data_IF_232667555902
#
_entry.id   IF_232667555902
#
_cell.length_a   1.000
_cell.length_b   1.000
_cell.length_c   1.000
_cell.angle_alpha   90.00
_cell.angle_beta   90.00
_cell.angle_gamma   90.00
#
_symmetry.space_group_name_H-M   'P 1'
#
loop_
_entity.id
_entity.type
_entity.pdbx_description
1 polymer ?
#
# COMPACT_ATOMS: atom_id res chain seq x y z
N UNK A 1 -30.41 33.30 -23.08
CA UNK A 1 -30.23 32.37 -21.68
C UNK A 1 -29.31 31.42 -22.60
N UNK A 2 -27.69 31.23 -22.88
CA UNK A 2 -27.14 30.10 -23.13
C UNK A 2 -26.97 29.59 -21.80
N UNK A 3 -27.22 28.05 -22.14
CA UNK A 3 -27.39 26.47 -20.53
C UNK A 3 -25.78 26.50 -21.16
N UNK A 4 -25.16 26.67 -19.99
CA UNK A 4 -24.34 26.62 -19.80
C UNK A 4 -24.05 25.02 -19.43
N UNK A 5 -23.31 24.24 -20.60
CA UNK A 5 -22.84 23.13 -20.37
C UNK A 5 -22.10 22.64 -19.37
N UNK A 6 -22.87 22.64 -18.23
CA UNK A 6 -21.80 21.78 -16.94
C UNK A 6 -21.44 20.56 -17.50
N UNK A 7 -19.89 20.78 -17.84
CA UNK A 7 -19.21 19.38 -18.28
C UNK A 7 -19.06 18.83 -16.98
N UNK A 8 -20.13 17.19 -17.44
CA UNK A 8 -19.72 16.66 -16.24
C UNK A 8 -18.83 15.97 -15.58
N UNK A 9 -18.56 16.97 -13.91
CA UNK A 9 -17.35 16.67 -13.32
C UNK A 9 -17.05 15.60 -13.65
N UNK A 10 -15.89 15.59 -13.43
CA UNK A 10 -14.43 14.07 -14.19
C UNK A 10 -14.68 13.18 -12.68
N UNK A 11 -15.45 12.58 -12.43
CA UNK A 11 -15.96 11.78 -11.47
C UNK A 11 -14.27 10.91 -11.05
N UNK A 12 -14.00 10.20 -9.91
CA UNK A 12 -12.57 9.64 -10.17
C UNK A 12 -11.56 10.14 -10.66
N UNK A 13 -11.41 11.18 -10.74
CA UNK A 13 -9.92 11.63 -11.28
C UNK A 13 -9.09 12.68 -9.95
N UNK A 14 -8.09 12.81 -10.18
CA UNK A 14 -6.83 13.43 -9.30
C UNK A 14 -7.41 15.41 -8.85
N UNK A 15 -7.60 15.64 -7.84
CA UNK A 15 -7.93 16.78 -8.19
C UNK A 15 -9.59 17.35 -8.00
N UNK A 16 -10.12 16.33 -8.57
CA UNK A 16 -11.60 16.14 -8.82
C UNK A 16 -12.80 15.96 -7.94
N UNK A 17 -13.65 16.40 -7.83
CA UNK A 17 -15.11 16.20 -6.68
C UNK A 17 -14.85 15.12 -5.97
N UNK A 18 -14.87 15.03 -4.96
CA UNK A 18 -15.07 14.06 -3.95
C UNK A 18 -16.39 12.92 -3.61
N UNK A 19 -16.63 11.82 -3.57
CA UNK A 19 -18.03 11.36 -3.11
C UNK A 19 -18.37 11.91 -2.31
N UNK A 20 -20.06 12.62 -2.11
CA UNK A 20 -20.40 12.86 -0.67
C UNK A 20 -20.47 12.27 0.42
N UNK A 21 -20.63 10.82 0.34
CA UNK A 21 -20.69 10.30 1.36
C UNK A 21 -20.04 9.61 1.80
N UNK A 22 -18.70 9.58 1.46
CA UNK A 22 -17.26 8.84 2.30
C UNK A 22 -17.88 9.13 3.84
N UNK A 23 -17.77 9.81 4.45
CA UNK A 23 -17.96 9.45 5.87
C UNK A 23 -19.00 8.63 6.30
N UNK A 24 -20.32 8.72 5.76
CA UNK A 24 -21.10 7.47 6.04
C UNK A 24 -20.57 6.57 5.67
N UNK A 25 -20.51 5.81 4.73
CA UNK A 25 -19.32 4.46 3.96
C UNK A 25 -18.88 4.40 5.22
N UNK A 26 -17.51 4.80 5.59
CA UNK A 26 -16.71 4.81 6.51
C UNK A 26 -17.32 4.33 7.77
N UNK A 27 -18.15 5.28 8.29
CA UNK A 27 -19.41 4.80 9.44
C UNK A 27 -19.71 3.64 9.34
N UNK A 28 -20.22 3.43 8.95
CA UNK A 28 -21.34 2.08 8.28
C UNK A 28 -19.61 0.81 8.35
N UNK A 29 -18.77 0.78 7.84
CA UNK A 29 -17.69 0.13 7.55
C UNK A 29 -17.17 -0.32 9.02
N UNK A 30 -17.09 0.64 9.85
CA UNK A 30 -16.02 0.97 11.04
C UNK A 30 -17.24 -0.05 12.41
N UNK A 31 -18.45 -0.39 11.94
CA UNK A 31 -19.24 -1.13 12.75
C UNK A 31 -18.98 -1.90 13.22
N UNK A 32 -18.05 -3.16 11.92
CA UNK A 32 -17.43 -4.13 12.66
C UNK A 32 -16.57 -3.97 13.41
N UNK A 33 -16.22 -5.16 14.26
CA UNK A 33 -15.18 -4.93 14.94
C UNK A 33 -13.71 -5.33 14.84
N UNK A 34 -13.05 -5.08 13.74
CA UNK A 34 -12.09 -6.10 13.38
C UNK A 34 -11.10 -5.11 13.86
N UNK A 35 -9.58 -5.61 13.56
CA UNK A 35 -8.10 -5.15 14.37
C UNK A 35 -7.22 -4.36 12.85
N UNK A 36 -7.50 -5.10 11.91
CA UNK A 36 -6.91 -4.83 10.94
C UNK A 36 -7.48 -5.30 9.25
N UNK A 37 -7.37 -4.61 8.34
CA UNK A 37 -8.00 -4.89 6.82
C UNK A 37 -6.69 -5.47 5.95
N UNK A 38 -6.50 -6.51 5.67
CA UNK A 38 -5.68 -6.84 4.25
C UNK A 38 -6.10 -6.27 2.62
N UNK A 39 -6.00 -5.30 2.59
CA UNK A 39 -6.53 -4.62 1.47
C UNK A 39 -5.49 -5.14 -0.20
N UNK A 40 -6.34 -5.83 -0.56
CA UNK A 40 -6.00 -6.51 -1.89
C UNK A 40 -6.50 -5.65 -3.40
N UNK A 41 -5.87 -5.56 -3.78
CA UNK A 41 -6.45 -4.39 -4.87
C UNK A 41 -6.09 -5.32 -6.30
N UNK A 42 -7.02 -5.36 -7.28
CA UNK A 42 -6.57 -6.35 -8.03
C UNK A 42 -7.20 -5.21 -9.35
N UNK A 43 -7.09 -5.51 -10.45
CA UNK A 43 -7.41 -5.16 -11.70
C UNK A 43 -6.56 -4.90 -13.09
N UNK A 44 -7.17 -4.32 -14.31
CA UNK A 44 -6.91 -4.23 -15.42
C UNK A 44 -5.57 -3.09 -15.75
N UNK A 45 -4.75 -3.20 -14.89
CA UNK A 45 -3.68 -2.13 -15.38
C UNK A 45 -2.83 -2.37 -16.41
N UNK A 46 -3.01 -1.29 -17.58
CA UNK A 46 -2.00 -1.97 -19.05
C UNK A 46 -0.51 -2.29 -18.34
N UNK A 47 -0.30 -2.59 -17.09
CA UNK A 47 1.31 -2.85 -17.31
C UNK A 47 1.30 -4.04 -15.99
N UNK A 48 1.12 -5.21 -15.96
CA UNK A 48 0.78 -6.12 -15.51
C UNK A 48 1.44 -6.37 -13.81
N UNK A 49 0.64 -5.72 -13.01
CA UNK A 49 0.69 -5.65 -11.76
C UNK A 49 -0.48 -6.42 -11.21
N UNK A 50 0.66 -7.98 -10.90
CA UNK A 50 -0.18 -8.86 -10.40
C UNK A 50 -1.17 -8.67 -9.38
N UNK A 51 -1.60 -7.52 -8.50
CA UNK A 51 -2.49 -7.08 -7.79
C UNK A 51 -1.08 -5.67 -6.63
N UNK A 52 -2.05 -5.17 -5.83
CA UNK A 52 -1.33 -4.67 -4.65
C UNK A 52 -2.00 -5.37 -3.22
N UNK A 53 -0.52 -4.82 -2.22
CA UNK A 53 -1.09 -5.33 -0.76
C UNK A 53 -0.90 -4.49 -0.10
N UNK A 54 -2.14 -3.53 0.36
CA UNK A 54 -1.95 -2.71 1.19
C UNK A 54 -2.71 -3.16 2.74
N UNK A 55 -2.08 -2.69 4.33
CA UNK A 55 -2.73 -3.02 5.57
C UNK A 55 -3.44 -1.93 6.32
N UNK A 56 -4.10 -1.68 6.36
CA UNK A 56 -4.88 -0.86 7.30
C UNK A 56 -4.92 -1.22 8.58
N UNK A 57 -4.61 -0.61 9.58
CA UNK A 57 -4.53 -0.88 10.72
C UNK A 57 -5.51 0.08 11.50
N UNK A 58 -6.31 -0.61 12.59
CA UNK A 58 -7.63 0.29 13.52
C UNK A 58 -6.76 0.72 14.47
N UNK A 59 -6.88 1.90 14.25
CA UNK A 59 -6.49 2.99 15.42
C UNK A 59 -7.82 3.23 16.76
N UNK A 60 -7.68 3.58 17.72
CA UNK A 60 -8.65 3.46 18.66
C UNK A 60 -9.11 4.90 19.29
N UNK A 61 -8.70 6.07 18.41
CA UNK A 61 -9.43 7.71 18.33
C UNK A 61 -10.06 7.55 16.97
N UNK A 62 -11.55 8.49 17.92
CA UNK A 62 -12.11 9.09 16.74
C UNK A 62 -11.11 9.27 15.77
N UNK A 63 -11.14 8.45 14.14
CA UNK A 63 -10.44 9.05 12.94
C UNK A 63 -10.98 7.75 12.47
N UNK A 64 -9.90 8.04 11.34
CA UNK A 64 -9.69 7.07 10.35
C UNK A 64 -8.90 5.72 10.10
N UNK A 65 -8.77 4.49 9.50
CA UNK A 65 -7.51 3.74 9.98
C UNK A 65 -6.61 4.56 9.31
N UNK A 66 -5.39 3.81 9.54
CA UNK A 66 -4.44 4.17 8.78
C UNK A 66 -3.76 3.02 8.25
N UNK A 67 -4.31 3.21 6.65
CA UNK A 67 -2.94 2.44 5.42
C UNK A 67 -1.93 2.72 5.59
N UNK A 68 -1.11 1.47 5.51
CA UNK A 68 0.58 1.42 4.97
C UNK A 68 0.38 0.87 4.09
N UNK A 69 1.40 1.23 3.26
CA UNK A 69 1.82 0.49 1.55
C UNK A 69 2.63 0.74 0.96
N UNK A 70 3.26 0.10 0.20
CA UNK A 70 5.01 0.47 -0.53
C UNK A 70 4.65 1.41 -1.53
N UNK A 71 5.46 2.35 -1.57
CA UNK A 71 5.38 3.58 -2.76
C UNK A 71 6.14 3.13 -3.56
N UNK A 72 5.28 2.76 -4.69
CA UNK A 72 6.14 2.20 -6.39
C UNK A 72 6.73 3.41 -6.53
N UNK A 73 7.17 4.46 -6.90
CA UNK A 73 8.22 5.58 -6.91
C UNK A 73 8.89 5.50 -6.07
N UNK A 74 9.33 5.12 -5.00
CA UNK A 74 10.56 5.20 -4.13
C UNK A 74 11.60 4.08 -4.59
N UNK A 75 11.68 3.94 -6.18
CA UNK A 75 12.54 3.10 -6.32
C UNK A 75 13.92 3.67 -6.32
N UNK A 76 14.24 5.14 -6.56
CA UNK A 76 15.20 5.82 -6.91
C UNK A 76 15.61 6.02 -8.41
N UNK A 77 14.59 5.12 -9.00
CA UNK A 77 14.64 5.41 -10.64
C UNK A 77 14.90 6.77 -11.22
N UNK A 78 15.95 7.45 -11.85
CA UNK A 78 16.09 9.09 -11.88
C UNK A 78 14.48 9.37 -13.15
N UNK A 79 13.53 8.85 -13.67
CA UNK A 79 12.66 9.37 -14.02
C UNK A 79 11.59 9.62 -12.91
N UNK A 80 11.55 9.25 -11.74
CA UNK A 80 10.81 9.58 -10.31
C UNK A 80 11.66 10.21 -9.57
N UNK A 81 12.68 11.33 -9.99
CA UNK A 81 13.34 11.49 -9.07
C UNK A 81 12.42 13.16 -8.89
N UNK A 82 11.71 13.67 -9.67
CA UNK A 82 10.79 14.76 -9.90
C UNK A 82 9.67 14.75 -10.39
N UNK A 83 8.45 15.39 -9.60
CA UNK A 83 6.79 14.95 -10.15
C UNK A 83 6.35 13.57 -9.09
N UNK A 84 6.78 12.98 -8.31
CA UNK A 84 6.10 11.70 -7.47
C UNK A 84 6.87 12.28 -6.26
N UNK A 85 5.98 11.94 -5.46
CA UNK A 85 6.48 11.68 -3.72
C UNK A 85 7.41 10.34 -3.30
N UNK A 86 8.19 10.99 -3.15
CA UNK A 86 9.51 9.54 -3.36
C UNK A 86 10.07 9.97 -1.48
N UNK A 87 9.56 10.49 -0.54
CA UNK A 87 9.97 10.98 0.72
C UNK A 87 10.08 9.82 1.66
N UNK A 88 9.00 9.17 1.36
CA UNK A 88 9.07 7.66 1.65
C UNK A 88 8.74 6.38 1.05
N UNK A 89 9.35 5.27 1.49
CA UNK A 89 9.20 3.59 1.07
C UNK A 89 7.74 3.21 1.12
N UNK A 90 7.81 3.38 2.74
CA UNK A 90 6.52 3.00 3.24
C UNK A 90 5.19 4.16 3.85
N UNK A 91 4.65 4.42 2.83
CA UNK A 91 3.54 5.57 3.06
C UNK A 91 2.46 5.27 4.04
N UNK A 92 1.88 5.88 4.93
CA UNK A 92 0.65 6.05 5.70
C UNK A 92 -0.19 6.77 5.31
N UNK A 93 -1.60 6.81 4.90
CA UNK A 93 -2.42 7.68 4.97
C UNK A 93 -3.90 7.20 5.55
N UNK A 94 -4.60 7.87 6.01
CA UNK A 94 -6.11 8.03 6.31
C UNK A 94 -7.00 6.49 5.15
N UNK A 95 -7.29 5.76 5.76
CA UNK A 95 -8.03 4.88 4.94
C UNK A 95 -9.30 5.18 3.83
N UNK A 96 -9.59 6.07 4.17
CA UNK A 96 -10.67 6.93 3.32
C UNK A 96 -10.19 7.70 2.19
N UNK A 97 -8.99 8.48 2.52
CA UNK A 97 -7.86 9.19 2.04
C UNK A 97 -7.41 8.13 0.82
N UNK A 98 -6.99 6.48 1.54
CA UNK A 98 -6.26 6.01 0.46
C UNK A 98 -7.48 4.72 -0.40
N UNK A 99 -8.60 4.85 -0.18
CA UNK A 99 -9.73 4.34 -1.03
C UNK A 99 -10.54 5.59 -1.87
N UNK A 100 -10.96 6.81 -1.54
CA UNK A 100 -12.26 7.51 -2.17
C UNK A 100 -11.83 8.89 -2.38
N UNK A 101 -10.48 9.39 -1.81
CA UNK A 101 -10.02 10.71 -1.79
C UNK A 101 -9.75 11.03 -3.71
N UNK A 102 -9.86 11.69 -3.78
CA UNK A 102 -9.50 12.54 -4.54
C UNK A 102 -8.20 13.57 -4.93
N UNK A 103 -7.74 13.74 -3.71
CA UNK A 103 -6.50 14.34 -2.93
C UNK A 103 -5.68 13.84 -1.63
N UNK A 104 -4.57 14.25 -1.93
CA UNK A 104 -3.55 13.83 -0.68
C UNK A 104 -3.33 14.24 0.37
N UNK A 105 -3.14 14.00 1.39
CA UNK A 105 -2.25 14.70 2.88
C UNK A 105 -0.92 15.10 2.88
N UNK A 106 -0.15 13.54 1.88
CA UNK A 106 1.26 13.72 1.48
C UNK A 106 1.60 14.57 0.01
N UNK A 107 0.61 15.26 -0.05
CA UNK A 107 0.91 16.47 -1.01
C UNK A 107 0.68 16.50 -2.62
N UNK A 108 0.79 16.88 -3.53
CA UNK A 108 0.12 17.31 -4.80
C UNK A 108 1.47 16.15 -5.59
N UNK A 109 2.34 15.97 -5.03
CA UNK A 109 2.96 14.43 -6.04
C UNK A 109 2.89 12.89 -5.74
N UNK A 110 1.87 12.86 -4.42
CA UNK A 110 1.26 11.50 -4.59
C UNK A 110 0.89 10.99 -6.01
N UNK A 111 0.50 9.75 -5.70
CA UNK A 111 -0.06 9.27 -6.96
C UNK A 111 -0.87 8.78 -6.70
N UNK A 112 -1.70 9.42 -7.49
CA UNK A 112 -3.54 8.80 -7.97
C UNK A 112 -3.98 7.52 -8.11
N UNK A 113 -4.10 6.48 -7.44
CA UNK A 113 -4.52 5.07 -7.94
C UNK A 113 -3.34 4.31 -7.59
N UNK A 114 -2.32 4.43 -6.57
CA UNK A 114 -1.35 4.01 -6.25
C UNK A 114 -1.20 4.41 -4.56
N UNK A 115 -1.06 5.38 -4.05
CA UNK A 115 -1.13 5.95 -3.28
C UNK A 115 -2.12 6.31 -1.96
N UNK A 116 -3.17 7.11 -3.14
CA UNK A 116 -4.60 7.10 -2.20
C UNK A 116 -5.40 6.93 -3.79
N UNK A 117 -6.93 7.27 -3.42
CA UNK A 117 -7.98 6.98 -3.88
C UNK A 117 -8.09 5.75 -5.17
N UNK A 118 -7.62 4.69 -4.28
CA UNK A 118 -6.92 3.32 -5.15
C UNK A 118 -8.41 2.81 -5.83
N UNK A 119 -9.35 2.92 -5.36
CA UNK A 119 -10.80 2.50 -5.70
C UNK A 119 -11.30 2.70 -7.31
N UNK A 120 -10.62 4.15 -7.46
CA UNK A 120 -10.81 5.00 -9.17
C UNK A 120 -10.09 4.05 -10.04
N UNK A 121 -9.17 3.42 -9.50
CA UNK A 121 -8.13 2.54 -10.88
C UNK A 121 -8.32 0.84 -10.39
N UNK A 122 -8.63 0.51 -9.41
CA UNK A 122 -8.58 -0.83 -9.66
C UNK A 122 -9.78 -1.47 -8.40
N UNK A 123 -10.24 -2.76 -8.75
CA UNK A 123 -11.17 -3.17 -7.82
C UNK A 123 -10.74 -3.44 -6.44
N UNK A 124 -10.38 -3.64 -4.98
CA UNK A 124 -10.37 -3.81 -4.18
C UNK A 124 -11.14 -4.45 -2.77
N UNK A 125 -10.68 -5.55 -2.50
CA UNK A 125 -11.27 -6.73 -1.32
C UNK A 125 -10.29 -6.18 0.07
N UNK A 126 -11.27 -6.06 0.70
CA UNK A 126 -10.58 -5.90 2.60
C UNK A 126 -11.03 -7.53 3.06
N UNK A 127 -9.88 -7.70 3.40
CA UNK A 127 -9.85 -9.44 4.43
C UNK A 127 -9.70 -8.77 5.87
N UNK A 128 -10.98 -8.75 6.69
CA UNK A 128 -10.81 -8.01 8.13
C UNK A 128 -9.84 -9.81 9.02
N UNK A 129 -9.27 -8.70 9.94
CA UNK A 129 -8.65 -9.51 10.74
C UNK A 129 -8.93 -9.50 12.26
N UNK A 130 -9.74 -10.23 13.04
CA UNK A 130 -10.23 -10.09 14.41
C UNK A 130 -8.92 -10.57 15.47
N UNK A 131 -9.40 -10.60 16.64
CA UNK A 131 -7.98 -10.59 17.89
C UNK A 131 -6.85 -10.63 17.79
N UNK A 132 -6.18 -9.35 16.75
CA UNK A 132 -5.11 -9.07 16.91
C UNK A 132 -4.72 -8.12 18.16
N UNK A 133 -3.56 -8.52 18.83
CA UNK A 133 -3.12 -7.95 20.32
C UNK A 133 -2.74 -6.40 19.58
N UNK A 134 -2.73 -5.68 20.57
CA UNK A 134 -2.48 -4.32 20.47
C UNK A 134 -1.18 -4.33 20.35
N UNK A 135 -0.34 -4.63 20.82
CA UNK A 135 1.30 -5.24 21.02
C UNK A 135 1.83 -5.07 19.31
N UNK A 136 1.14 -6.35 18.55
CA UNK A 136 1.46 -6.98 17.72
C UNK A 136 1.16 -5.26 16.18
N UNK A 137 -0.33 -4.97 16.87
CA UNK A 137 -0.64 -3.39 15.48
C UNK A 137 0.46 -2.97 15.99
N UNK A 138 0.85 -2.66 16.86
CA UNK A 138 2.14 -1.36 17.04
C UNK A 138 3.32 -2.03 16.50
N UNK A 139 3.72 -3.36 16.94
CA UNK A 139 5.02 -3.80 16.19
C UNK A 139 4.94 -3.70 14.67
N UNK A 140 3.75 -3.70 13.88
CA UNK A 140 3.83 -3.66 12.77
C UNK A 140 3.78 -2.22 12.16
N UNK A 141 2.93 -1.52 12.72
CA UNK A 141 3.34 0.39 12.41
C UNK A 141 5.06 0.74 12.71
N UNK A 142 5.62 0.38 14.16
CA UNK A 142 6.72 0.66 14.25
C UNK A 142 7.77 -0.05 12.92
N UNK A 143 7.58 -0.84 12.54
CA UNK A 143 8.10 -1.96 11.43
C UNK A 143 8.10 -1.12 10.48
N UNK A 144 7.01 -0.35 9.94
CA UNK A 144 7.07 0.32 8.74
C UNK A 144 7.66 1.70 8.61
N UNK A 145 7.45 2.50 10.46
CA UNK A 145 8.90 3.22 10.05
C UNK A 145 10.03 2.88 10.20
N UNK A 146 10.41 1.69 10.61
CA UNK A 146 12.04 1.26 10.13
C UNK A 146 12.30 0.94 8.74
N UNK A 147 11.24 0.67 8.04
CA UNK A 147 11.47 0.57 6.68
C UNK A 147 11.66 1.48 5.69
N UNK A 148 11.01 3.10 6.96
CA UNK A 148 11.18 4.14 5.87
C UNK A 148 12.51 4.99 6.70
N UNK A 149 13.09 4.89 7.56
CA UNK A 149 14.36 4.93 8.09
C UNK A 149 15.33 4.30 7.80
N UNK A 150 15.26 2.51 6.95
CA UNK A 150 16.62 2.13 6.35
C UNK A 150 16.44 2.66 5.09
N UNK A 151 15.00 3.08 4.30
CA UNK A 151 15.53 3.86 3.01
C UNK A 151 15.82 5.14 2.84
N UNK A 152 15.31 5.95 3.81
CA UNK A 152 16.13 7.13 4.22
C UNK A 152 18.01 7.53 4.46
N UNK A 153 18.32 6.62 5.07
CA UNK A 153 19.34 5.86 5.63
C UNK A 153 20.40 5.30 4.64
N UNK A 154 19.74 4.46 3.56
CA UNK A 154 20.28 3.92 2.54
C UNK A 154 20.79 3.08 2.47
N UNK A 155 20.18 1.73 3.97
CA UNK A 155 20.50 0.84 4.37
C UNK A 155 20.98 -0.15 3.01
N UNK A 156 21.55 -1.02 3.33
CA UNK A 156 22.08 -2.02 3.04
C UNK A 156 22.22 -3.52 3.19
N UNK A 157 21.30 -4.24 2.94
CA UNK A 157 21.41 -5.74 3.65
C UNK A 157 20.76 -5.74 5.00
N UNK A 158 19.58 -6.14 4.78
CA UNK A 158 18.66 -5.74 6.31
C UNK A 158 18.42 -7.44 6.42
N UNK A 159 18.01 -8.01 7.71
CA UNK A 159 17.57 -8.70 8.09
C UNK A 159 16.68 -9.41 7.09
N UNK A 160 15.68 -8.44 6.31
CA UNK A 160 14.26 -8.46 6.19
C UNK A 160 14.41 -8.53 4.03
N UNK A 161 15.86 -7.94 3.71
CA UNK A 161 16.15 -7.77 2.56
C UNK A 161 17.81 -7.63 2.55
N UNK A 162 17.66 -8.09 0.95
CA UNK A 162 19.61 -8.21 0.71
C UNK A 162 19.37 -7.00 -0.52
N UNK A 163 19.92 -6.28 -0.45
CA UNK A 163 20.24 -5.16 -1.29
C UNK A 163 20.30 -3.58 -0.53
N UNK A 164 19.78 -3.03 -1.54
CA UNK A 164 19.22 -1.23 -1.07
C UNK A 164 17.71 -1.14 -0.53
N UNK A 165 17.33 -0.85 0.72
CA UNK A 165 15.96 -0.52 0.71
C UNK A 165 15.40 0.26 -0.16
N UNK A 166 14.65 0.01 -1.29
CA UNK A 166 14.06 0.72 -2.02
C UNK A 166 13.02 0.19 -2.57
N UNK A 167 12.04 0.93 -3.26
CA UNK A 167 10.84 0.29 -3.82
C UNK A 167 11.84 -1.21 -5.03
N UNK A 168 11.38 -1.97 -5.05
CA UNK A 168 11.61 -3.38 -6.10
C UNK A 168 10.95 -4.25 -7.01
N UNK A 169 10.11 -3.94 -7.34
CA UNK A 169 8.98 -4.60 -7.81
C UNK A 169 9.29 -6.60 -7.45
N UNK A 170 10.24 -6.95 -7.81
CA UNK A 170 10.72 -8.40 -7.38
C UNK A 170 10.96 -8.46 -6.29
N UNK A 171 12.00 -8.18 -5.72
CA UNK A 171 12.70 -8.07 -4.59
C UNK A 171 12.30 -7.35 -3.36
N UNK A 172 11.02 -6.17 -3.29
CA UNK A 172 11.39 -5.25 -2.30
C UNK A 172 9.65 -4.94 -2.28
N UNK A 173 8.63 -5.41 -2.91
CA UNK A 173 7.43 -5.03 -3.31
C UNK A 173 6.22 -4.86 -2.45
N UNK A 174 5.32 -4.52 -2.51
CA UNK A 174 4.15 -4.19 -1.55
C UNK A 174 4.23 -5.44 -0.30
N UNK A 175 3.73 -6.43 -1.13
CA UNK A 175 3.54 -7.89 -0.83
C UNK A 175 4.87 -8.38 0.45
N UNK A 176 5.60 -8.20 0.02
CA UNK A 176 7.21 -8.63 0.74
C UNK A 176 7.78 -7.44 1.79
N UNK A 177 6.95 -6.35 2.03
CA UNK A 177 7.22 -5.28 3.10
C UNK A 177 6.08 -5.42 4.17
N UNK A 178 4.67 -5.75 3.53
CA UNK A 178 3.82 -6.40 4.32
C UNK A 178 4.12 -7.61 5.02
N UNK A 179 4.65 -8.66 4.23
CA UNK A 179 5.21 -9.90 4.79
C UNK A 179 6.36 -10.16 5.72
N UNK A 180 7.14 -8.88 5.88
CA UNK A 180 8.03 -8.49 6.47
C UNK A 180 7.91 -8.09 7.54
N UNK A 181 7.04 -7.27 7.77
CA UNK A 181 6.62 -6.55 9.19
C UNK A 181 6.20 -7.52 9.53
N UNK A 182 5.15 -8.58 9.42
CA UNK A 182 4.60 -9.85 10.68
C UNK A 182 5.93 -10.79 10.61
N UNK A 183 6.50 -11.20 9.60
CA UNK A 183 7.87 -11.85 10.26
C UNK A 183 8.53 -11.42 10.99
N UNK A 184 9.13 -10.19 10.92
CA UNK A 184 9.86 -9.74 11.60
C UNK A 184 10.00 -8.53 12.62
N UNK A 185 8.72 -7.88 12.44
CA UNK A 185 8.26 -7.07 13.51
C UNK A 185 7.04 -7.73 14.19
N UNK A 186 5.98 -8.03 13.88
CA UNK A 186 5.14 -8.64 14.58
C UNK A 186 5.17 -10.42 15.09
N UNK A 187 6.19 -10.56 14.83
CA UNK A 187 6.80 -12.26 15.12
C UNK A 187 6.26 -13.33 14.90
N UNK A 188 5.65 -13.30 13.69
CA UNK A 188 5.01 -14.40 12.83
C UNK A 188 6.42 -14.99 12.54
N UNK A 189 7.35 -15.71 13.23
CA UNK A 189 8.96 -16.25 12.41
C UNK A 189 8.46 -17.23 11.62
N UNK A 190 7.28 -17.90 11.50
CA UNK A 190 7.34 -19.26 10.57
C UNK A 190 6.80 -18.62 8.99
N UNK A 191 6.43 -17.69 9.54
CA UNK A 191 5.54 -16.82 7.84
C UNK A 191 6.80 -17.08 6.79
N UNK A 192 6.89 -17.49 6.11
CA UNK A 192 7.62 -17.35 4.71
C UNK A 192 7.54 -16.04 3.56
N UNK A 193 8.50 -15.69 3.96
CA UNK A 193 8.55 -14.32 2.87
C UNK A 193 9.70 -14.68 2.16
N UNK A 194 9.54 -15.05 0.96
CA UNK A 194 10.36 -15.39 -0.11
C UNK A 194 10.53 -14.03 -0.74
N UNK A 195 12.24 -14.48 -1.44
CA UNK A 195 12.74 -13.39 -2.17
C UNK A 195 13.12 -13.84 -3.11
N UNK A 196 12.79 -14.08 -4.25
CA UNK A 196 13.44 -13.96 -5.47
C UNK A 196 14.93 -14.38 -5.67
N UNK A 197 15.37 -15.34 -5.52
CA UNK A 197 16.90 -15.47 -6.29
C UNK A 197 16.80 -15.48 -7.53
N UNK A 198 17.75 -14.82 -8.41
CA UNK A 198 17.97 -14.36 -9.39
C UNK A 198 18.51 -15.30 -10.08
N UNK A 199 18.58 -16.17 -9.89
CA UNK A 199 19.13 -17.08 -11.28
C UNK A 199 19.54 -16.47 -12.36
N UNK A 200 20.67 -16.57 -12.81
CA UNK A 200 21.52 -15.69 -13.58
C UNK A 200 21.45 -15.22 -15.01
N UNK A 201 19.97 -16.36 -15.80
CA UNK A 201 19.44 -17.11 -17.07
C UNK A 201 17.52 -16.77 -17.11
N UNK A 202 17.17 -16.90 -15.93
CA UNK A 202 16.04 -17.00 -15.79
C UNK A 202 14.47 -15.57 -15.22
N UNK A 203 15.36 -14.49 -15.36
CA UNK A 203 14.83 -13.15 -15.47
C UNK A 203 13.10 -13.29 -15.43
N UNK A 204 12.37 -14.12 -16.48
CA UNK A 204 10.85 -14.09 -17.14
C UNK A 204 10.56 -15.06 -16.01
N UNK A 205 10.60 -16.33 -15.47
CA UNK A 205 10.20 -17.00 -14.52
C UNK A 205 10.16 -16.42 -13.27
N UNK A 206 11.16 -15.84 -12.96
CA UNK A 206 11.27 -15.13 -11.63
C UNK A 206 9.95 -13.96 -11.21
N UNK A 207 9.88 -13.49 -12.38
CA UNK A 207 8.65 -12.05 -12.35
C UNK A 207 7.45 -12.74 -12.08
N UNK A 208 7.26 -14.20 -12.65
CA UNK A 208 5.87 -14.76 -12.94
C UNK A 208 5.69 -15.27 -11.34
N UNK A 209 6.57 -15.46 -10.54
CA UNK A 209 6.47 -16.01 -8.64
C UNK A 209 7.28 -15.44 -7.67
N UNK A 210 7.20 -13.99 -8.38
CA UNK A 210 8.08 -13.26 -6.60
C UNK A 210 6.43 -12.21 -5.84
N UNK A 211 6.54 -13.28 -4.88
CA UNK A 211 5.52 -12.37 -3.98
C UNK A 211 4.05 -12.09 -4.63
N UNK A 212 3.10 -12.80 -5.12
CA UNK A 212 2.07 -12.28 -5.43
C UNK A 212 1.10 -11.90 -4.31
N UNK A 213 0.36 -10.89 -4.58
CA UNK A 213 -0.15 -9.82 -3.27
C UNK A 213 -1.16 -10.81 -2.47
N UNK A 214 -1.92 -11.82 -3.43
CA UNK A 214 -3.28 -12.68 -3.04
C UNK A 214 -2.26 -13.90 -2.68
N UNK A 215 -1.34 -14.37 -2.92
CA UNK A 215 -0.27 -15.30 -1.96
C UNK A 215 0.03 -14.78 -0.54
N UNK A 216 0.63 -13.99 -0.64
CA UNK A 216 0.80 -12.85 0.79
C UNK A 216 -0.18 -13.13 1.71
N UNK A 217 -1.15 -12.34 1.18
CA UNK A 217 -2.52 -12.49 1.98
C UNK A 217 -2.94 -13.44 2.09
N UNK A 218 -2.60 -15.26 1.59
CA UNK A 218 -3.33 -15.91 1.91
C UNK A 218 -2.61 -16.67 3.49
N UNK A 219 -0.92 -16.29 3.22
CA UNK A 219 -0.37 -16.81 4.30
C UNK A 219 -0.10 -15.78 5.35
N UNK A 220 -0.61 -14.99 5.27
CA UNK A 220 -1.46 -14.04 6.83
C UNK A 220 -2.37 -14.36 7.46
#
# INVERSE_FOLDING_TARGET
>A
MLAADVAAADFGTKGGPEPANIDEIANVLRQDPYDMELLISYGTSKGGSTGHLALAIRVQAPGDDLVYTANFYADRAPKHAKGFYTDDLMVSVPKKEYLFKTNSSLGDTASFGLDFGEIYKRSIIGVRVYGVPAAEKEALAAFFQRINDDYHNRVRSTEYHDGEIRYDYIRLNCAKTIGAAFKYGAGYHDLEVTSAKLLSGRRLVAAANANIPTEMAMKL
#
